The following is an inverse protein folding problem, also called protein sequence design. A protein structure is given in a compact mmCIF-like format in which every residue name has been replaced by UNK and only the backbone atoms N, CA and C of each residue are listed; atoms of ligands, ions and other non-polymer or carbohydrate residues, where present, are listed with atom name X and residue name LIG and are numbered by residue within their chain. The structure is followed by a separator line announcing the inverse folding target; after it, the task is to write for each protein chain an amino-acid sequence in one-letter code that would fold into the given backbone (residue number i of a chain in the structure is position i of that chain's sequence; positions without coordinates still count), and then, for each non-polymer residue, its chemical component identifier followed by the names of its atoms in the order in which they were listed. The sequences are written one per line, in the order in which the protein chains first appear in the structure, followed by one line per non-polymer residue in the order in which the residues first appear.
data_IF_743003446543
#
_entry.id   IF_743003446543
#
_cell.length_a   1.000
_cell.length_b   1.000
_cell.length_c   1.000
_cell.angle_alpha   90.00
_cell.angle_beta   90.00
_cell.angle_gamma   90.00
#
_symmetry.space_group_name_H-M   'P 1'
#
loop_
_entity.id
_entity.type
_entity.pdbx_description
1 polymer ?
#
# COMPACT_ATOMS: atom_id res chain seq x y z
N UNK A 1 -4.15 2.90 14.37
CA UNK A 1 -4.30 2.80 12.54
C UNK A 1 -6.25 1.54 13.12
N UNK A 2 -6.14 0.56 13.62
CA UNK A 2 -6.70 -0.11 13.19
C UNK A 2 -8.69 0.32 14.01
N UNK A 3 -9.24 0.28 13.35
CA UNK A 3 -10.46 0.60 14.18
C UNK A 3 -10.68 -0.50 15.39
N UNK A 4 -11.78 0.56 16.36
CA UNK A 4 -11.92 -0.89 17.25
C UNK A 4 -12.81 -2.20 16.85
N UNK A 5 -13.45 -1.93 15.61
CA UNK A 5 -14.06 -3.47 15.32
C UNK A 5 -12.77 -3.83 14.76
N UNK A 6 -12.36 -3.72 13.90
CA UNK A 6 -11.09 -4.54 13.15
C UNK A 6 -10.67 -5.65 14.41
N UNK A 7 -10.28 -4.49 15.60
CA UNK A 7 -9.93 -5.65 16.78
C UNK A 7 -10.41 -6.54 17.20
N UNK A 8 -11.96 -6.37 17.63
CA UNK A 8 -13.10 -6.80 17.87
C UNK A 8 -13.37 -8.13 17.24
N UNK A 9 -13.19 -8.26 15.53
CA UNK A 9 -13.38 -8.97 14.83
C UNK A 9 -11.36 -9.94 14.88
N UNK A 10 -10.94 -9.68 15.42
CA UNK A 10 -9.35 -10.48 15.59
C UNK A 10 -9.90 -11.44 16.62
N UNK A 11 -9.89 -10.94 17.62
CA UNK A 11 -10.29 -11.07 18.84
C UNK A 11 -11.42 -12.73 18.58
N UNK A 12 -12.46 -12.75 17.92
CA UNK A 12 -13.76 -13.54 17.43
C UNK A 12 -12.70 -14.61 16.57
N UNK A 13 -11.46 -14.07 15.81
CA UNK A 13 -11.33 -15.44 15.01
C UNK A 13 -10.37 -15.94 15.66
N UNK A 14 -9.62 -15.75 16.68
CA UNK A 14 -8.67 -16.55 17.33
C UNK A 14 -9.36 -17.00 18.32
N UNK A 15 -10.56 -17.18 18.78
CA UNK A 15 -11.20 -18.01 19.75
C UNK A 15 -11.89 -18.74 19.16
N UNK A 16 -12.24 -18.20 17.41
CA UNK A 16 -13.30 -19.50 17.06
C UNK A 16 -12.45 -20.30 16.16
N UNK A 17 -11.16 -19.84 15.89
CA UNK A 17 -10.09 -20.66 14.78
C UNK A 17 -11.06 -20.06 13.02
N UNK A 18 -11.55 -19.39 12.98
CA UNK A 18 -12.23 -18.88 11.50
C UNK A 18 -13.41 -17.71 11.73
N UNK A 19 -13.99 -17.60 10.26
CA UNK A 19 -15.35 -16.47 10.01
C UNK A 19 -15.84 -16.87 9.42
N UNK A 20 -17.68 -17.19 9.87
CA UNK A 20 -18.34 -16.86 8.89
C UNK A 20 -18.14 -16.11 7.56
N UNK A 21 -18.90 -16.14 6.47
CA UNK A 21 -19.09 -15.08 5.22
C UNK A 21 -19.61 -13.48 6.15
N UNK A 22 -20.40 -13.86 6.31
CA UNK A 22 -20.98 -12.30 7.35
C UNK A 22 -19.84 -11.61 7.99
N UNK A 23 -18.83 -12.17 9.08
CA UNK A 23 -18.00 -11.56 9.65
C UNK A 23 -16.47 -11.64 8.73
N UNK A 24 -16.52 -12.75 7.94
CA UNK A 24 -15.31 -12.01 6.74
C UNK A 24 -15.48 -10.73 6.03
N UNK A 25 -16.72 -10.78 5.54
CA UNK A 25 -17.20 -9.54 4.71
C UNK A 25 -17.42 -8.03 6.10
N UNK A 26 -17.21 -8.18 6.90
CA UNK A 26 -17.42 -7.25 7.67
C UNK A 26 -15.52 -6.74 8.44
N UNK A 27 -14.60 -7.78 8.13
CA UNK A 27 -13.41 -7.52 9.03
C UNK A 27 -13.01 -7.24 7.51
N UNK A 28 -13.31 -7.27 6.24
CA UNK A 28 -12.74 -6.89 4.73
C UNK A 28 -12.95 -5.44 4.87
N UNK A 29 -13.80 -4.83 5.46
CA UNK A 29 -14.37 -3.81 5.75
C UNK A 29 -13.38 -2.66 6.39
N UNK A 30 -13.54 -3.08 7.54
CA UNK A 30 -12.68 -2.66 8.68
C UNK A 30 -11.49 -2.78 8.52
N UNK A 31 -10.74 -3.95 8.27
CA UNK A 31 -9.17 -3.73 7.91
C UNK A 31 -8.84 -2.98 6.91
N UNK A 32 -9.83 -2.06 5.54
CA UNK A 32 -9.44 -1.75 4.80
C UNK A 32 -9.46 -0.17 5.30
N UNK A 33 -10.31 0.43 6.23
CA UNK A 33 -9.65 1.71 6.94
C UNK A 33 -8.46 1.67 7.22
N UNK A 34 -7.98 1.04 8.01
CA UNK A 34 -6.41 1.07 8.34
C UNK A 34 -5.63 1.46 7.19
N UNK A 35 -6.10 1.54 5.78
CA UNK A 35 -5.18 1.35 4.50
C UNK A 35 -5.55 3.03 3.64
N UNK A 36 -6.69 3.27 4.25
CA UNK A 36 -7.42 4.60 3.41
C UNK A 36 -6.38 5.33 3.35
N UNK A 37 -6.23 6.35 2.32
CA UNK A 37 -5.92 7.74 2.50
C UNK A 37 -6.77 8.38 2.96
N UNK A 38 -6.09 9.26 4.02
CA UNK A 38 -6.54 10.66 4.59
C UNK A 38 -5.87 11.87 4.11
N UNK A 39 -6.49 12.69 3.51
CA UNK A 39 -5.69 13.95 3.14
C UNK A 39 -5.58 14.95 4.57
N UNK A 40 -5.65 14.92 5.76
CA UNK A 40 -5.31 15.53 6.69
C UNK A 40 -4.37 14.97 7.49
N UNK A 41 -3.32 15.57 7.50
CA UNK A 41 -2.08 15.44 8.56
C UNK A 41 -2.90 15.60 9.85
N UNK A 42 -1.95 14.64 10.72
CA UNK A 42 -2.16 14.60 12.58
C UNK A 42 -1.59 15.69 13.12
N UNK A 43 -0.37 16.32 12.38
CA UNK A 43 0.23 17.32 13.03
C UNK A 43 0.09 18.57 12.23
N UNK A 44 0.71 19.60 13.09
CA UNK A 44 0.56 20.93 12.28
C UNK A 44 1.91 21.14 10.89
N UNK A 45 1.70 22.00 10.05
CA UNK A 45 2.55 22.60 9.14
C UNK A 45 4.03 22.24 9.49
N UNK A 46 4.00 23.13 10.42
CA UNK A 46 6.06 23.35 10.83
C UNK A 46 6.39 22.21 11.26
N UNK A 47 5.60 21.26 11.98
CA UNK A 47 6.18 20.02 12.25
C UNK A 47 6.14 18.72 10.95
N UNK A 48 5.66 19.24 10.15
CA UNK A 48 5.39 18.24 8.69
C UNK A 48 6.44 18.40 8.06
N UNK A 49 6.37 19.96 8.13
CA UNK A 49 7.74 20.42 7.20
C UNK A 49 9.21 20.23 8.25
N UNK A 50 9.20 19.68 9.22
CA UNK A 50 10.54 19.89 9.57
C UNK A 50 10.81 17.87 9.72
N UNK A 51 10.14 17.06 9.63
CA UNK A 51 9.86 15.83 9.52
C UNK A 51 10.12 15.33 7.85
N UNK A 52 9.39 16.64 7.04
CA UNK A 52 9.88 16.02 5.87
C UNK A 52 11.14 16.35 5.42
N UNK A 53 11.80 17.63 6.24
CA UNK A 53 13.07 17.82 5.33
C UNK A 53 13.99 17.05 6.22
N UNK A 54 14.16 16.46 7.45
CA UNK A 54 14.50 15.03 7.78
C UNK A 54 14.56 13.71 6.48
N UNK A 55 13.77 13.21 6.45
CA UNK A 55 13.46 12.43 5.52
C UNK A 55 11.68 12.10 4.69
N UNK A 56 11.68 12.18 3.76
CA UNK A 56 9.96 11.95 3.33
C UNK A 56 9.61 10.79 3.74
N UNK A 57 10.05 9.52 3.50
CA UNK A 57 9.42 8.37 4.71
C UNK A 57 8.90 8.49 5.96
N UNK A 58 10.06 9.81 6.81
CA UNK A 58 9.64 9.79 8.24
C UNK A 58 8.35 10.89 7.94
N UNK A 59 7.78 11.80 7.02
CA UNK A 59 6.58 12.27 7.11
C UNK A 59 5.59 11.74 6.60
N UNK A 60 5.96 10.99 5.61
CA UNK A 60 4.95 10.31 5.20
C UNK A 60 3.94 8.54 6.30
N UNK A 61 5.08 8.55 7.00
CA UNK A 61 5.01 7.42 8.10
C UNK A 61 4.41 8.24 9.52
N UNK A 62 4.69 9.39 9.71
CA UNK A 62 4.27 10.08 11.40
C UNK A 62 3.28 10.76 11.02
N UNK A 63 3.30 11.81 10.05
CA UNK A 63 2.01 12.67 9.64
C UNK A 63 0.48 12.45 9.16
N UNK A 64 0.66 10.67 9.40
CA UNK A 64 -0.82 10.88 9.02
C UNK A 64 -1.80 9.37 9.59
N UNK A 65 -2.42 9.57 10.07
CA UNK A 65 -3.55 9.00 11.05
C UNK A 65 -3.09 7.38 10.69
N UNK A 66 -2.78 6.64 9.47
CA UNK A 66 -3.17 5.26 9.20
C UNK A 66 -1.78 4.97 8.27
N UNK A 67 -1.68 3.60 8.29
CA UNK A 67 -0.61 3.12 6.87
C UNK A 67 -1.32 2.78 5.42
N UNK A 68 -2.08 3.86 5.23
CA UNK A 68 -1.39 4.16 3.63
C UNK A 68 -1.02 3.55 2.74
N UNK A 69 -2.05 3.20 1.65
CA UNK A 69 -1.25 2.38 0.05
C UNK A 69 -0.58 3.00 -0.23
N UNK A 70 0.91 2.74 -0.16
CA UNK A 70 1.86 3.42 -1.01
C UNK A 70 2.16 3.33 -2.51
N UNK A 71 1.94 1.91 -3.20
CA UNK A 71 1.74 1.36 -4.22
C UNK A 71 1.12 -0.28 -4.44
N UNK A 72 0.08 -0.48 -5.23
CA UNK A 72 -0.43 -1.64 -5.50
C UNK A 72 0.18 -1.90 -7.01
N UNK A 73 0.64 -3.08 -6.94
CA UNK A 73 1.63 -3.38 -8.28
C UNK A 73 0.82 -4.80 -8.70
N UNK A 74 0.34 -4.55 -10.19
CA UNK A 74 -0.50 -5.50 -10.55
C UNK A 74 0.67 -6.57 -11.06
N UNK A 75 0.43 -8.09 -11.51
CA UNK A 75 1.34 -8.64 -12.03
C UNK A 75 1.58 -8.45 -13.43
N UNK A 76 2.68 -8.68 -14.09
CA UNK A 76 2.38 -8.70 -15.67
C UNK A 76 3.36 -10.01 -16.26
N UNK A 77 3.27 -10.26 -17.23
CA UNK A 77 3.92 -11.70 -18.01
C UNK A 77 5.29 -10.74 -18.63
N UNK A 78 5.22 -9.08 -19.05
CA UNK A 78 6.44 -8.63 -19.93
C UNK A 78 6.57 -7.06 -19.44
N UNK A 79 7.87 -6.84 -18.49
CA UNK A 79 7.37 -6.18 -18.09
C UNK A 79 7.87 -4.75 -19.42
N UNK A 80 8.83 -5.27 -20.25
CA UNK A 80 9.48 -4.56 -21.23
C UNK A 80 8.19 -3.95 -22.44
N UNK A 81 7.41 -4.81 -22.62
CA UNK A 81 6.33 -4.04 -23.17
C UNK A 81 5.42 -3.56 -22.78
N UNK A 82 5.05 -3.35 -21.41
CA UNK A 82 3.94 -3.02 -20.74
C UNK A 82 5.00 -1.29 -20.27
N UNK A 83 6.22 -1.04 -20.16
CA UNK A 83 6.92 0.14 -20.09
C UNK A 83 6.97 0.67 -21.68
N UNK A 84 6.98 -0.10 -22.63
CA UNK A 84 6.94 0.55 -23.66
C UNK A 84 5.28 1.11 -24.40
N UNK A 85 4.21 0.62 -23.56
CA UNK A 85 3.18 1.18 -23.55
C UNK A 85 2.43 2.09 -22.31
N UNK A 86 2.85 2.27 -21.51
CA UNK A 86 2.62 2.91 -20.57
C UNK A 86 2.47 4.76 -20.86
N UNK A 87 3.39 5.22 -21.91
CA UNK A 87 3.37 6.62 -22.05
C UNK A 87 1.79 6.35 -23.05
N UNK A 88 1.73 5.42 -23.69
CA UNK A 88 0.67 5.67 -24.79
C UNK A 88 -0.49 5.36 -23.92
N UNK A 89 -0.98 5.13 -22.45
CA UNK A 89 -2.09 5.50 -21.65
C UNK A 89 -1.59 6.39 -20.77
N UNK A 90 -0.42 7.65 -20.64
CA UNK A 90 -0.70 8.38 -20.60
C UNK A 90 0.31 8.34 -18.56
N UNK A 91 0.39 7.26 -18.88
CA UNK A 91 1.79 6.90 -17.51
C UNK A 91 3.02 7.14 -18.21
N UNK A 92 3.90 8.17 -17.54
CA UNK A 92 4.98 8.41 -17.54
C UNK A 92 6.24 6.83 -16.48
N UNK A 93 6.46 5.89 -17.65
CA UNK A 93 7.64 5.36 -16.62
C UNK A 93 8.77 5.97 -15.92
N UNK A 94 9.26 4.92 -14.64
CA UNK A 94 10.62 5.20 -14.74
C UNK A 94 11.64 4.57 -15.58
N UNK A 95 12.75 5.07 -16.20
CA UNK A 95 13.64 4.48 -17.30
C UNK A 95 14.04 3.49 -16.29
N UNK A 96 14.73 3.28 -15.37
CA UNK A 96 15.47 2.19 -14.84
C UNK A 96 14.27 0.89 -14.77
N UNK A 97 14.34 -0.50 -14.95
CA UNK A 97 14.09 -1.45 -14.72
C UNK A 97 14.88 -2.06 -13.49
N UNK A 98 14.24 -2.10 -12.32
CA UNK A 98 14.77 -2.83 -11.19
C UNK A 98 15.01 -4.13 -11.04
N UNK A 99 16.72 -5.06 -10.92
CA UNK A 99 16.27 -6.52 -10.48
C UNK A 99 17.27 -7.71 -11.89
N UNK A 100 16.75 -8.23 -12.36
CA UNK A 100 17.87 -8.80 -13.53
C UNK A 100 18.07 -8.61 -14.84
N UNK A 101 18.65 -8.21 -15.60
CA UNK A 101 18.22 -8.10 -16.98
C UNK A 101 17.63 -9.26 -18.01
N UNK A 102 16.65 -9.03 -19.02
CA UNK A 102 15.58 -9.78 -19.59
C UNK A 102 16.38 -10.77 -20.02
N UNK A 103 15.28 -12.13 -19.57
CA UNK A 103 15.93 -13.40 -19.98
C UNK A 103 14.74 -14.14 -20.50
N UNK A 104 15.08 -15.24 -21.30
CA UNK A 104 13.85 -16.22 -21.66
C UNK A 104 13.07 -16.66 -20.35
N UNK A 105 14.04 -17.45 -19.79
CA UNK A 105 13.91 -17.80 -18.36
C UNK A 105 13.96 -17.01 -17.34
N UNK A 106 12.89 -16.58 -16.49
CA UNK A 106 12.68 -15.02 -15.45
C UNK A 106 13.19 -15.74 -14.43
N UNK A 107 14.02 -15.24 -13.68
CA UNK A 107 14.48 -15.22 -12.05
C UNK A 107 14.46 -14.25 -11.50
N UNK A 108 13.82 -13.93 -9.61
CA UNK A 108 13.24 -13.27 -8.97
C UNK A 108 12.28 -12.29 -9.42
N UNK A 109 11.90 -11.20 -9.50
CA UNK A 109 11.39 -9.85 -10.24
C UNK A 109 12.54 -9.11 -10.83
N UNK A 110 11.79 -8.44 -11.88
CA UNK A 110 11.80 -7.30 -12.32
C UNK A 110 10.63 -6.14 -12.66
#
# INVERSE_FOLDING_TARGET
IFTPRCRQLLEEYDQRGGFNETQAQEFVQEALETFRWHQSATVDEETYRALHNEHRLIADVVCFPGCHINHLTPRTLDIDRVQSMMPECGIEPKILIEGPPRREVPILLR
#
